data_IF_827833633895
#
_entry.id   IF_827833633895
#
_cell.length_a   1.000
_cell.length_b   1.000
_cell.length_c   1.000
_cell.angle_alpha   90.00
_cell.angle_beta   90.00
_cell.angle_gamma   90.00
#
_symmetry.space_group_name_H-M   'P 1'
#
loop_
_entity.id
_entity.type
_entity.pdbx_description
1 polymer ?
#
# COMPACT_ATOMS: atom_id res chain seq x y z
N UNK A 1 8.76 -7.01 -24.10
CA UNK A 1 6.73 -6.57 -23.36
C UNK A 1 7.04 -5.33 -22.58
N UNK A 2 6.69 -4.13 -23.02
CA UNK A 2 6.87 -3.46 -22.00
C UNK A 2 5.83 -3.17 -21.62
N UNK A 3 5.97 -3.62 -20.04
CA UNK A 3 5.08 -3.45 -18.43
C UNK A 3 4.54 -1.59 -18.59
N UNK A 4 3.33 -1.50 -19.04
CA UNK A 4 2.68 -0.49 -18.87
C UNK A 4 2.05 -0.19 -17.67
N UNK A 5 3.33 1.19 -16.99
CA UNK A 5 3.22 1.39 -15.62
C UNK A 5 1.52 1.87 -15.39
N UNK A 6 0.39 1.98 -14.86
CA UNK A 6 -0.83 2.18 -14.86
C UNK A 6 -0.07 3.88 -14.35
N UNK A 7 -0.54 4.78 -14.25
CA UNK A 7 -0.19 5.92 -13.65
C UNK A 7 -1.28 6.18 -12.61
N UNK A 8 -2.48 5.69 -12.08
CA UNK A 8 -3.44 5.83 -11.18
C UNK A 8 -2.73 5.07 -9.91
N UNK A 9 -2.73 3.61 -10.03
CA UNK A 9 -1.91 2.92 -9.08
C UNK A 9 -0.72 2.84 -8.46
N UNK A 10 0.57 3.96 -9.73
CA UNK A 10 1.63 4.32 -9.58
C UNK A 10 1.21 5.30 -8.33
N UNK A 11 0.45 6.52 -8.36
CA UNK A 11 -0.11 7.78 -7.60
C UNK A 11 -0.52 7.52 -6.20
N UNK A 12 -1.60 5.77 -6.60
CA UNK A 12 -2.22 5.96 -5.34
C UNK A 12 -0.69 5.18 -4.01
N UNK A 13 -0.32 4.52 -5.07
CA UNK A 13 1.17 4.10 -3.75
C UNK A 13 2.27 4.74 -3.43
N UNK A 14 2.40 5.92 -4.11
CA UNK A 14 2.94 6.98 -3.46
C UNK A 14 2.21 8.33 -2.47
N UNK A 15 0.71 8.05 -2.90
CA UNK A 15 0.07 8.53 -1.33
C UNK A 15 0.21 7.79 -0.32
N UNK A 16 0.25 6.37 -0.58
CA UNK A 16 0.42 5.04 0.95
C UNK A 16 2.12 5.46 1.30
N UNK A 17 3.03 5.71 0.38
CA UNK A 17 4.02 5.37 0.60
C UNK A 17 4.08 7.39 1.88
N UNK A 18 3.58 8.21 1.62
CA UNK A 18 3.97 9.73 2.06
C UNK A 18 2.97 9.46 3.38
N UNK A 19 1.95 8.65 2.95
CA UNK A 19 0.91 8.17 4.36
C UNK A 19 1.84 7.64 5.37
N UNK A 20 2.89 7.15 5.15
CA UNK A 20 3.99 6.16 6.18
C UNK A 20 3.06 5.02 6.29
N UNK A 21 2.37 5.05 5.21
CA UNK A 21 1.43 3.43 5.55
C UNK A 21 1.75 2.15 5.82
N UNK A 22 2.59 2.00 4.82
CA UNK A 22 3.82 0.94 4.42
C UNK A 22 4.99 1.32 5.67
N UNK A 23 5.34 0.26 6.37
CA UNK A 23 6.73 0.30 7.08
C UNK A 23 7.67 0.31 6.46
N UNK A 24 8.90 1.68 7.16
CA UNK A 24 10.29 1.54 6.19
C UNK A 24 10.93 0.70 6.46
N UNK A 25 11.76 0.34 5.33
CA UNK A 25 12.63 -1.00 5.05
C UNK A 25 11.83 -2.12 5.22
N UNK A 26 10.53 -1.67 5.08
CA UNK A 26 9.69 -3.40 5.03
C UNK A 26 9.69 -4.11 3.49
N UNK A 27 9.26 -5.63 2.80
CA UNK A 27 9.67 -5.71 1.96
C UNK A 27 8.00 -5.38 0.97
N UNK A 28 7.43 -4.99 1.95
CA UNK A 28 5.88 -4.52 1.27
C UNK A 28 6.32 -2.93 0.31
N UNK A 29 7.15 -2.23 1.50
CA UNK A 29 7.30 -0.84 0.51
C UNK A 29 7.84 -1.23 -0.38
N UNK A 30 8.72 -2.05 -0.46
CA UNK A 30 10.15 -2.05 -1.92
C UNK A 30 9.36 -2.76 -2.93
N UNK A 31 8.21 -3.80 -2.69
CA UNK A 31 7.52 -3.97 -3.55
C UNK A 31 6.50 -3.26 -4.26
N UNK A 32 5.84 -2.24 -3.50
CA UNK A 32 5.54 -1.28 -3.90
C UNK A 32 5.80 -0.22 -4.57
N UNK A 33 7.14 0.38 -4.19
CA UNK A 33 8.37 0.93 -4.93
C UNK A 33 8.41 0.49 -6.11
N UNK A 34 8.59 -1.01 -6.19
CA UNK A 34 8.61 -1.80 -7.83
C UNK A 34 7.67 -1.35 -8.31
N UNK A 35 6.52 -1.93 -7.94
CA UNK A 35 5.37 -1.72 -8.77
C UNK A 35 5.18 -0.45 -9.75
N UNK A 36 5.37 1.56 -8.66
CA UNK A 36 4.99 2.20 -9.27
C UNK A 36 6.43 2.44 -10.35
N UNK A 37 8.04 1.97 -10.20
CA UNK A 37 8.24 2.44 -11.54
C UNK A 37 7.94 1.54 -12.28
N UNK A 38 7.63 0.13 -12.03
CA UNK A 38 7.94 -0.70 -13.47
C UNK A 38 6.87 -1.66 -13.48
N UNK A 39 5.86 -2.02 -13.12
CA UNK A 39 4.56 -2.12 -12.97
C UNK A 39 4.06 -3.72 -12.77
N UNK A 40 2.83 -3.53 -12.56
CA UNK A 40 2.62 -4.98 -12.09
C UNK A 40 3.87 -6.34 -12.77
N UNK A 41 3.96 -6.29 -14.12
CA UNK A 41 4.45 -7.14 -14.84
C UNK A 41 5.72 -7.64 -14.63
N UNK A 42 6.26 -6.85 -13.92
CA UNK A 42 7.80 -6.74 -13.78
C UNK A 42 8.03 -7.68 -12.31
N UNK A 43 7.12 -7.87 -11.96
CA UNK A 43 7.11 -8.32 -10.29
C UNK A 43 7.04 -10.16 -10.53
N UNK A 44 7.82 -10.68 -9.85
CA UNK A 44 8.25 -11.98 -9.54
C UNK A 44 7.27 -12.57 -8.62
N UNK A 45 7.27 -14.33 -8.94
CA UNK A 45 5.95 -14.81 -8.17
C UNK A 45 5.56 -14.64 -6.42
N UNK A 46 6.92 -13.99 -6.26
CA UNK A 46 7.29 -13.44 -4.96
C UNK A 46 6.68 -12.91 -4.52
N UNK A 47 7.28 -11.87 -5.21
CA UNK A 47 6.32 -9.98 -5.22
C UNK A 47 5.64 -10.03 -5.79
N UNK A 48 4.94 -10.93 -6.23
CA UNK A 48 3.32 -10.56 -6.74
C UNK A 48 2.44 -10.93 -5.09
N UNK A 49 3.21 -12.41 -4.90
CA UNK A 49 2.48 -12.41 -3.67
C UNK A 49 2.42 -11.83 -2.35
N UNK A 50 3.20 -11.15 -2.00
CA UNK A 50 3.58 -9.99 -1.64
C UNK A 50 2.87 -9.06 -1.51
N UNK A 51 2.47 -8.66 -2.42
CA UNK A 51 2.07 -7.55 -3.27
C UNK A 51 0.47 -7.80 -3.07
N UNK A 52 -0.26 -8.95 -3.43
CA UNK A 52 -1.72 -9.09 -3.15
C UNK A 52 -2.07 -8.99 -1.97
N UNK A 53 -1.24 -10.31 -1.23
CA UNK A 53 -1.34 -10.04 0.75
C UNK A 53 -1.70 -9.32 0.94
N UNK A 54 -0.36 -8.10 1.03
CA UNK A 54 0.39 -7.46 2.11
C UNK A 54 -0.36 -5.48 1.24
N UNK A 55 0.32 -6.01 0.24
CA UNK A 55 0.20 -4.22 -0.06
C UNK A 55 -1.17 -3.75 -0.80
N UNK A 56 -1.87 -4.87 -1.54
CA UNK A 56 -2.76 -4.53 -2.35
C UNK A 56 -4.54 -4.02 -1.14
N UNK A 57 -4.03 -4.96 -0.13
CA UNK A 57 -5.10 -4.98 1.01
C UNK A 57 -4.99 -3.00 1.90
N UNK A 58 -3.95 -2.80 1.48
CA UNK A 58 -3.83 -1.41 1.79
C UNK A 58 -3.95 -0.36 0.81
N UNK A 59 -3.96 -0.79 -0.43
CA UNK A 59 -4.14 0.30 -1.66
C UNK A 59 -6.17 0.46 -1.58
N UNK A 60 -6.68 -1.20 -1.27
CA UNK A 60 -7.88 -1.12 -1.41
C UNK A 60 -8.69 -0.53 -0.81
N UNK A 61 -8.07 0.24 0.82
CA UNK A 61 -8.65 0.56 1.44
C UNK A 61 -9.38 1.95 1.43
N UNK A 62 -10.24 2.50 1.58
CA UNK A 62 -10.52 4.45 1.46
C UNK A 62 -9.38 5.17 2.40
N UNK A 63 -8.33 5.63 1.17
CA UNK A 63 -6.75 6.58 2.13
C UNK A 63 -7.51 7.30 3.32
N UNK A 64 -8.57 7.50 2.94
CA UNK A 64 -9.16 9.25 4.25
C UNK A 64 -9.22 7.81 5.68
N UNK A 65 -9.98 6.67 5.50
CA UNK A 65 -10.22 5.65 7.07
C UNK A 65 -8.51 5.08 7.29
N UNK A 66 -8.04 4.71 6.61
CA UNK A 66 -6.22 4.36 6.79
C UNK A 66 -5.79 5.42 7.60
N UNK A 67 -5.74 7.10 6.91
CA UNK A 67 -5.14 7.74 7.24
C UNK A 67 -5.99 8.14 9.32
N UNK A 68 -6.82 8.18 9.18
CA UNK A 68 -7.56 8.38 10.60
C UNK A 68 -7.05 7.33 11.46
N UNK A 69 -6.98 6.00 10.69
CA UNK A 69 -6.52 4.68 11.70
C UNK A 69 -5.08 5.04 12.01
N UNK A 70 -4.15 5.25 11.10
CA UNK A 70 -2.62 5.73 11.74
C UNK A 70 -2.84 6.74 12.63
N UNK A 71 -3.24 7.85 12.41
CA UNK A 71 -3.45 8.80 13.02
C UNK A 71 -3.68 8.47 14.37
N UNK A 72 -4.47 8.15 15.00
CA UNK A 72 -5.28 7.29 15.98
C UNK A 72 -4.31 6.30 16.76
N UNK A 73 -3.43 5.42 16.13
CA UNK A 73 -2.00 4.02 16.49
C UNK A 73 -0.93 5.24 16.81
N UNK A 74 -0.50 6.00 15.88
CA UNK A 74 0.42 7.11 16.23
C UNK A 74 0.42 8.10 17.42
N UNK A 75 -0.78 8.21 17.74
CA UNK A 75 -1.42 9.09 19.27
C UNK A 75 -1.23 8.34 20.32
N UNK A 76 -0.99 6.41 20.15
CA UNK A 76 -1.14 5.95 21.14
C UNK A 76 -2.59 5.23 21.23
N UNK A 77 -3.51 6.03 20.61
CA UNK A 77 -5.35 5.34 21.00
C UNK A 77 -5.49 4.50 20.35
N UNK A 78 -6.63 3.28 21.32
CA UNK A 78 -7.09 2.24 20.79
C UNK A 78 -8.66 2.43 19.60
N UNK A 79 -7.60 1.70 18.27
CA UNK A 79 -9.21 1.48 17.58
C UNK A 79 -9.90 0.75 17.50
N UNK A 80 -11.29 1.30 17.94
CA UNK A 80 -12.02 0.03 17.97
C UNK A 80 -12.33 -0.76 16.37
N UNK A 81 -12.73 -2.17 16.94
CA UNK A 81 -12.51 -2.94 15.76
C UNK A 81 -14.16 -3.49 15.82
N UNK A 82 -14.84 -2.17 15.31
CA UNK A 82 -16.24 -2.22 14.43
C UNK A 82 -16.58 -0.87 14.06
N UNK A 83 -16.36 -0.89 12.34
CA UNK A 83 -17.44 0.08 11.62
C UNK A 83 -18.80 -0.86 11.13
N UNK A 84 -19.37 -1.06 11.09
CA UNK A 84 -20.62 -1.88 10.50
C UNK A 84 -21.27 -0.42 9.65
N UNK A 85 -21.39 -1.46 8.31
CA UNK A 85 -21.44 -0.33 7.15
C UNK A 85 -23.08 -0.06 7.47
#
# INVERSE_FOLDING_TARGET
MSSTVDPELSALIGEVIDAKLLKAGSEEKRVAEHVAAEGLGALTAVERDTFERRVLPILSKPIREQLAIASIVQRGGYVPRKIVF
#
